data_IF_700667848394
#
_entry.id   IF_700667848394
#
_cell.length_a   1.000
_cell.length_b   1.000
_cell.length_c   1.000
_cell.angle_alpha   90.00
_cell.angle_beta   90.00
_cell.angle_gamma   90.00
#
_symmetry.space_group_name_H-M   'P 1'
#
loop_
_entity.id
_entity.type
_entity.pdbx_description
1 polymer ?
#
# COMPACT_ATOMS: atom_id res chain seq x y z
N UNK A 1 -55.67 33.79 8.07
CA UNK A 1 -54.50 34.60 6.87
C UNK A 1 -53.04 34.00 7.14
N UNK A 2 -53.53 33.10 6.17
CA UNK A 2 -51.98 32.28 5.62
C UNK A 2 -51.30 31.44 6.95
N UNK A 3 -51.72 30.44 7.61
CA UNK A 3 -50.62 29.22 7.50
C UNK A 3 -49.39 29.13 6.38
N UNK A 4 -48.09 29.52 7.17
CA UNK A 4 -46.91 29.04 6.80
C UNK A 4 -46.31 28.02 7.08
N UNK A 5 -46.87 27.07 6.06
CA UNK A 5 -46.14 25.87 6.13
C UNK A 5 -44.34 26.41 5.62
N UNK A 6 -43.65 25.75 6.63
CA UNK A 6 -42.11 25.39 6.16
C UNK A 6 -42.43 24.52 4.89
N UNK A 7 -41.36 24.80 3.35
CA UNK A 7 -41.36 24.04 2.22
C UNK A 7 -40.11 23.05 3.01
N UNK A 8 -40.20 21.66 2.94
CA UNK A 8 -39.35 20.94 3.43
C UNK A 8 -39.14 20.48 1.78
N UNK A 9 -37.49 20.96 1.45
CA UNK A 9 -37.03 20.28 0.19
C UNK A 9 -36.66 19.63 0.51
N UNK A 10 -36.63 18.18 0.30
CA UNK A 10 -36.25 17.40 0.69
C UNK A 10 -35.19 17.08 -0.35
N UNK A 11 -34.05 17.51 -0.44
CA UNK A 11 -32.67 16.61 -0.93
C UNK A 11 -32.76 15.57 -1.08
N UNK A 12 -33.33 14.91 -1.93
CA UNK A 12 -33.83 13.13 -1.94
C UNK A 12 -32.05 13.13 -2.96
N UNK A 13 -30.96 13.11 -1.84
CA UNK A 13 -29.58 12.71 -2.62
C UNK A 13 -29.93 11.31 -3.46
N UNK A 14 -29.92 11.33 -5.08
CA UNK A 14 -30.04 10.22 -6.14
C UNK A 14 -28.42 10.15 -6.19
N UNK A 15 -28.16 8.91 -4.93
CA UNK A 15 -27.34 8.47 -5.00
C UNK A 15 -26.99 7.61 -6.39
N UNK A 16 -26.52 8.11 -7.96
CA UNK A 16 -26.43 7.68 -9.14
C UNK A 16 -25.19 6.90 -9.16
N UNK A 17 -25.30 5.48 -9.08
CA UNK A 17 -24.64 4.69 -9.56
C UNK A 17 -23.00 5.09 -9.31
N UNK A 18 -22.25 4.89 -8.48
CA UNK A 18 -21.26 4.77 -8.15
C UNK A 18 -20.59 3.47 -8.51
N UNK A 19 -19.81 3.88 -10.17
CA UNK A 19 -18.59 2.64 -10.36
C UNK A 19 -18.20 2.02 -8.89
N UNK A 20 -18.37 0.49 -8.68
CA UNK A 20 -17.32 0.18 -7.86
C UNK A 20 -15.89 0.79 -7.71
N UNK A 21 -15.71 1.12 -6.19
CA UNK A 21 -14.26 1.47 -6.30
C UNK A 21 -13.11 0.50 -6.45
N UNK A 22 -12.26 0.91 -7.72
CA UNK A 22 -11.86 -0.45 -8.33
C UNK A 22 -9.58 0.09 -6.93
N UNK A 23 -9.50 -0.99 -6.50
CA UNK A 23 -8.68 -0.99 -5.93
C UNK A 23 -7.05 -0.84 -6.67
N UNK A 24 -6.26 0.53 -6.09
CA UNK A 24 -4.74 0.52 -7.07
C UNK A 24 -3.87 -0.21 -6.19
N UNK A 25 -2.99 -1.17 -7.48
CA UNK A 25 -2.04 -1.72 -7.18
C UNK A 25 -0.66 -1.51 -7.79
N UNK A 26 0.19 -1.01 -6.61
CA UNK A 26 1.40 -1.37 -7.03
C UNK A 26 2.56 -2.58 -6.76
N UNK A 27 3.39 -3.15 -7.44
CA UNK A 27 4.60 -3.91 -7.45
C UNK A 27 6.06 -3.43 -7.49
N UNK A 28 6.63 -3.50 -5.95
CA UNK A 28 7.98 -3.38 -5.94
C UNK A 28 8.50 -4.47 -6.56
N UNK A 29 9.14 -4.86 -7.20
CA UNK A 29 10.43 -5.83 -7.23
C UNK A 29 11.75 -5.19 -7.48
N UNK A 30 12.77 -6.16 -6.08
CA UNK A 30 13.96 -5.71 -6.63
C UNK A 30 15.01 -6.59 -6.09
N UNK A 31 15.89 -7.06 -7.04
CA UNK A 31 17.37 -7.95 -7.21
C UNK A 31 18.27 -7.97 -6.35
N UNK A 32 18.40 -8.97 -5.52
CA UNK A 32 19.72 -8.79 -4.40
C UNK A 32 20.88 -9.50 -5.26
N UNK A 33 21.86 -9.88 -4.34
CA UNK A 33 23.07 -10.19 -4.62
C UNK A 33 23.31 -11.73 -5.08
N UNK A 34 22.33 -11.91 -3.52
CA UNK A 34 21.59 -13.86 -3.85
C UNK A 34 21.05 -13.78 -2.62
N UNK A 35 19.89 -14.97 -2.63
CA UNK A 35 18.69 -15.17 -2.05
C UNK A 35 18.96 -15.40 -0.34
N UNK A 36 20.23 -15.37 0.02
CA UNK A 36 20.23 -15.20 2.04
C UNK A 36 20.22 -13.82 1.86
N UNK A 37 20.54 -12.54 1.21
CA UNK A 37 20.58 -11.29 1.37
C UNK A 37 19.02 -10.71 0.93
N UNK A 38 18.56 -11.65 0.11
CA UNK A 38 16.61 -11.14 -0.63
C UNK A 38 15.50 -12.04 1.15
N UNK A 39 16.25 -12.78 1.74
CA UNK A 39 15.33 -13.82 3.00
C UNK A 39 15.68 -12.28 4.21
N UNK A 40 17.13 -12.33 4.21
CA UNK A 40 17.50 -11.20 5.54
C UNK A 40 16.88 -10.06 5.15
N UNK A 41 16.99 -9.44 4.01
CA UNK A 41 15.85 -7.80 3.90
C UNK A 41 14.34 -8.33 3.66
N UNK A 42 13.83 -9.18 3.28
CA UNK A 42 12.41 -9.68 3.80
C UNK A 42 12.09 -9.43 5.13
N UNK A 43 12.78 -10.50 5.66
CA UNK A 43 12.63 -10.36 7.09
C UNK A 43 12.69 -9.43 8.26
N UNK A 44 13.28 -8.30 7.78
CA UNK A 44 13.47 -7.26 8.08
C UNK A 44 12.65 -5.80 7.91
N UNK A 45 11.89 -6.20 6.44
CA UNK A 45 10.53 -5.61 5.98
C UNK A 45 9.42 -5.62 6.96
N UNK A 46 9.28 -7.65 7.22
CA UNK A 46 8.04 -7.73 7.62
C UNK A 46 7.33 -7.28 9.02
N UNK A 47 8.00 -7.06 10.11
CA UNK A 47 7.38 -5.98 11.15
C UNK A 47 6.74 -4.89 10.54
N UNK A 48 6.75 -4.20 9.67
CA UNK A 48 6.02 -3.22 8.50
C UNK A 48 4.77 -3.86 7.63
N UNK A 49 4.75 -5.09 7.60
CA UNK A 49 3.74 -5.05 6.43
C UNK A 49 2.65 -5.04 6.91
N UNK A 50 1.92 -4.98 6.21
CA UNK A 50 0.27 -4.49 6.93
C UNK A 50 -0.67 -5.59 5.47
N UNK A 51 -2.02 -5.79 5.82
CA UNK A 51 -2.91 -6.44 5.40
C UNK A 51 -3.29 -6.37 3.68
N UNK A 52 -2.39 -4.47 3.56
CA UNK A 52 -2.59 -4.03 2.29
C UNK A 52 -1.54 -4.26 1.58
N UNK A 53 -0.07 -5.41 2.38
CA UNK A 53 0.95 -5.67 1.98
C UNK A 53 1.28 -7.15 1.17
N UNK A 54 1.59 -7.47 0.39
CA UNK A 54 2.16 -8.72 0.24
C UNK A 54 3.68 -9.16 -0.50
N UNK A 55 4.12 -9.52 0.73
CA UNK A 55 6.14 -9.82 0.67
C UNK A 55 5.85 -11.04 0.33
N UNK A 56 6.92 -11.12 -0.74
CA UNK A 56 7.68 -12.86 -1.30
C UNK A 56 9.06 -12.71 -1.46
N UNK A 57 9.47 -13.48 -1.34
CA UNK A 57 10.83 -13.94 -1.48
C UNK A 57 10.99 -15.14 -2.64
N UNK A 58 11.61 -15.09 -3.88
CA UNK A 58 12.05 -15.95 -5.23
C UNK A 58 13.28 -15.62 -5.42
N UNK A 59 13.76 -16.88 -5.05
CA UNK A 59 15.36 -16.90 -5.20
C UNK A 59 16.03 -15.38 -4.41
N UNK A 60 16.97 -14.57 -5.69
CA UNK A 60 17.31 -13.47 -5.15
C UNK A 60 16.55 -12.35 -5.10
N UNK A 61 15.43 -12.49 -5.37
CA UNK A 61 14.34 -11.34 -5.46
C UNK A 61 13.39 -11.04 -4.69
N UNK A 62 13.28 -10.27 -3.72
CA UNK A 62 12.06 -9.62 -3.40
C UNK A 62 10.78 -8.88 -3.81
N UNK A 63 9.52 -9.35 -3.73
CA UNK A 63 8.61 -8.56 -4.83
C UNK A 63 7.43 -8.34 -3.63
N UNK A 64 7.29 -7.10 -3.84
CA UNK A 64 6.31 -6.77 -3.05
C UNK A 64 4.71 -6.08 -3.59
N UNK A 65 3.56 -6.33 -3.57
CA UNK A 65 2.63 -5.89 -3.55
C UNK A 65 2.14 -5.44 -2.70
N UNK A 66 1.23 -3.95 -3.16
CA UNK A 66 0.88 -2.92 -1.90
C UNK A 66 -0.64 -2.83 -3.06
N UNK A 67 -1.50 -2.84 -2.10
CA UNK A 67 -2.89 -2.36 -2.41
C UNK A 67 -3.81 -1.55 -1.75
N UNK A 68 -4.33 -0.80 -2.51
CA UNK A 68 -4.63 0.75 -1.89
C UNK A 68 -6.14 1.43 -2.62
N UNK A 69 -7.04 1.88 -2.03
CA UNK A 69 -7.89 2.09 -2.22
C UNK A 69 -8.19 3.39 -3.18
N UNK A 70 -7.01 3.91 -2.97
CA UNK A 70 -7.00 5.76 -3.37
C UNK A 70 -5.57 5.52 -4.00
N UNK A 71 -5.50 6.35 -5.35
CA UNK A 71 -4.12 6.46 -5.49
C UNK A 71 -3.15 7.27 -4.50
N UNK A 72 -3.48 8.57 -3.81
CA UNK A 72 -2.99 9.13 -2.72
C UNK A 72 -2.19 8.88 -1.84
N UNK A 73 -3.23 7.41 -1.21
CA UNK A 73 -2.93 6.30 -0.53
C UNK A 73 -1.75 5.22 -0.80
N UNK A 74 -2.10 4.75 -1.99
CA UNK A 74 -0.90 4.13 -2.71
C UNK A 74 0.84 4.60 -2.81
N UNK A 75 0.86 5.79 -3.15
CA UNK A 75 1.49 6.63 -3.40
C UNK A 75 2.49 6.98 -2.39
N UNK A 76 1.36 7.14 -1.10
CA UNK A 76 2.13 7.18 0.57
C UNK A 76 2.86 5.91 1.13
N UNK A 77 2.26 4.59 0.82
CA UNK A 77 2.67 3.25 1.35
C UNK A 77 3.58 2.98 0.46
N UNK A 78 3.34 3.14 -0.52
CA UNK A 78 4.94 2.90 -1.62
C UNK A 78 6.06 3.42 -1.42
N UNK A 79 5.89 5.18 -1.32
CA UNK A 79 6.84 5.72 -0.62
C UNK A 79 7.94 5.16 0.36
N UNK A 80 7.00 4.97 1.56
CA UNK A 80 7.40 4.54 3.07
C UNK A 80 7.95 3.41 2.70
N UNK A 81 7.17 2.61 1.92
CA UNK A 81 8.20 0.70 1.81
C UNK A 81 9.26 1.26 1.18
N UNK A 82 9.52 2.05 0.05
CA UNK A 82 10.36 1.73 -0.28
C UNK A 82 11.86 2.84 0.40
N UNK A 83 11.39 3.21 1.17
CA UNK A 83 12.12 4.08 2.70
C UNK A 83 12.80 2.86 3.77
N UNK A 84 11.97 1.95 3.84
CA UNK A 84 11.83 0.90 4.85
C UNK A 84 12.79 -0.30 4.25
N UNK A 85 12.59 -0.72 3.05
CA UNK A 85 13.67 -1.15 2.38
C UNK A 85 15.20 -0.73 2.12
N UNK A 86 14.83 0.44 1.89
CA UNK A 86 16.58 0.81 1.54
C UNK A 86 17.02 1.30 3.02
N UNK A 87 16.66 1.28 3.94
CA UNK A 87 17.23 1.19 5.61
C UNK A 87 17.29 -0.69 5.84
N UNK A 88 16.57 -1.61 5.18
CA UNK A 88 16.40 -3.17 5.30
C UNK A 88 17.80 -3.56 4.87
N UNK A 89 17.80 -3.17 3.43
CA UNK A 89 19.17 -3.16 2.73
C UNK A 89 20.81 -2.74 3.38
N UNK A 90 20.56 -1.32 3.98
CA UNK A 90 21.70 -0.96 4.86
C UNK A 90 22.76 -1.66 5.41
N UNK A 91 21.31 -1.79 6.83
CA UNK A 91 21.64 -2.59 7.54
C UNK A 91 21.69 -4.25 7.51
N UNK A 92 21.54 -4.88 6.37
CA UNK A 92 21.45 -6.04 5.89
C UNK A 92 23.05 -6.13 5.15
N UNK A 93 23.80 -5.14 5.00
CA UNK A 93 24.79 -4.99 4.33
C UNK A 93 25.97 -4.79 5.68
N UNK A 94 26.03 -4.21 6.06
CA UNK A 94 26.75 -3.82 7.63
C UNK A 94 26.66 -4.76 8.41
N UNK A 95 26.02 -6.18 8.33
CA UNK A 95 25.77 -6.89 9.33
C UNK A 95 26.34 -8.47 8.84
N UNK A 96 26.78 -8.11 7.59
CA UNK A 96 27.04 -9.62 6.50
C UNK A 96 29.00 -9.14 6.84
N UNK A 97 28.91 -10.72 7.17
CA UNK A 97 30.31 -10.52 7.89
C UNK A 97 31.43 -10.95 7.25
#
# INVERSE_FOLDING_TARGET
MRDSETPTDGDETEAADAAPALDRTATVRVTFADGETARQVAAALAPDDTSEMATRVDGPTVETTITRETTGGLRTTADDYVSNLQVAQQLTDTTSP
#
